data_IF_938588133230
#
_entry.id   IF_938588133230
#
_cell.length_a   1.000
_cell.length_b   1.000
_cell.length_c   1.000
_cell.angle_alpha   90.00
_cell.angle_beta   90.00
_cell.angle_gamma   90.00
#
_symmetry.space_group_name_H-M   'P 1'
#
loop_
_entity.id
_entity.type
_entity.pdbx_description
1 polymer ?
#
# COMPACT_ATOMS: atom_id res chain seq x y z
N UNK A 1 21.45 3.64 16.11
CA UNK A 1 20.77 3.24 14.77
C UNK A 1 22.14 3.07 13.44
N UNK A 2 22.63 1.65 13.71
CA UNK A 2 23.88 1.26 12.89
C UNK A 2 23.86 0.47 11.72
N UNK A 3 22.54 0.78 11.25
CA UNK A 3 22.30 -0.19 10.08
C UNK A 3 23.05 -1.43 10.22
N UNK A 4 22.73 -1.85 11.01
CA UNK A 4 22.59 -3.40 11.17
C UNK A 4 22.72 -4.57 10.09
N UNK A 5 21.23 -4.23 9.34
CA UNK A 5 20.80 -4.69 8.28
C UNK A 5 21.31 -4.63 7.22
N UNK A 6 23.05 -4.04 6.74
CA UNK A 6 23.56 -3.40 5.94
C UNK A 6 22.84 -2.74 4.49
N UNK A 7 21.78 -2.35 4.87
CA UNK A 7 20.92 -1.30 4.08
C UNK A 7 22.09 -0.58 3.04
N UNK A 8 21.89 -0.80 1.64
CA UNK A 8 22.46 0.37 0.84
C UNK A 8 21.79 1.30 0.34
N UNK A 9 21.73 2.52 0.76
CA UNK A 9 20.84 3.89 0.28
C UNK A 9 21.01 4.56 -0.29
N UNK A 10 21.73 3.63 -1.40
CA UNK A 10 21.37 3.61 -3.29
C UNK A 10 20.36 3.30 -3.61
N UNK A 11 19.82 1.69 -2.80
CA UNK A 11 19.26 0.73 -3.28
C UNK A 11 18.08 0.51 -2.24
N UNK A 12 17.27 1.61 -1.86
CA UNK A 12 16.06 0.99 -1.63
C UNK A 12 14.72 1.75 -2.30
N UNK A 13 14.00 0.91 -2.71
CA UNK A 13 12.76 0.66 -3.27
C UNK A 13 11.47 1.40 -2.52
N UNK A 14 11.92 1.36 -1.72
CA UNK A 14 10.76 1.79 -0.77
C UNK A 14 10.54 3.78 -0.64
N UNK A 15 9.64 4.18 -1.30
CA UNK A 15 9.54 5.70 -1.77
C UNK A 15 8.28 6.33 -0.55
N UNK A 16 8.38 7.24 -0.12
CA UNK A 16 7.36 7.78 0.61
C UNK A 16 6.00 7.90 0.09
N UNK A 17 4.99 8.31 0.69
CA UNK A 17 3.65 8.91 0.01
C UNK A 17 3.06 9.71 0.45
N UNK A 18 2.34 10.52 -0.05
CA UNK A 18 0.89 11.60 0.66
C UNK A 18 -0.02 11.44 -0.55
N UNK A 19 -1.06 11.74 -0.13
CA UNK A 19 -2.39 11.94 -0.89
C UNK A 19 -2.51 13.64 -1.20
N UNK A 20 -1.46 13.82 -2.02
CA UNK A 20 -1.58 15.23 -2.46
C UNK A 20 -0.91 15.37 -4.10
N UNK A 21 -1.22 15.84 -5.19
CA UNK A 21 -0.88 16.41 -6.21
C UNK A 21 0.36 17.16 -6.09
N UNK A 22 1.66 16.87 -5.39
CA UNK A 22 2.57 17.30 -5.40
C UNK A 22 3.69 16.99 -6.60
N UNK A 23 4.12 17.68 -7.96
CA UNK A 23 5.06 17.08 -8.76
C UNK A 23 6.69 17.92 -8.28
N UNK A 24 6.58 18.49 -6.78
CA UNK A 24 8.10 19.07 -6.72
C UNK A 24 8.68 17.78 -5.32
N UNK A 25 7.96 16.39 -4.93
CA UNK A 25 8.27 15.51 -4.22
C UNK A 25 8.86 14.47 -4.80
N UNK A 26 8.41 14.44 -6.40
CA UNK A 26 9.18 13.19 -7.09
C UNK A 26 10.14 12.96 -6.92
N UNK A 27 11.14 13.68 -6.95
CA UNK A 27 12.62 13.47 -6.83
C UNK A 27 13.24 14.28 -5.71
N UNK A 28 13.93 13.80 -4.72
CA UNK A 28 14.43 14.42 -3.72
C UNK A 28 15.18 13.69 -3.04
N UNK A 29 16.25 14.63 -2.40
CA UNK A 29 17.10 14.47 -1.01
C UNK A 29 16.59 14.67 0.10
N UNK A 30 16.81 13.37 0.85
CA UNK A 30 16.26 13.63 2.54
C UNK A 30 17.84 13.74 3.46
N UNK A 31 17.60 13.92 4.34
CA UNK A 31 18.13 13.75 5.60
C UNK A 31 19.87 14.61 5.51
N UNK A 32 19.72 15.86 4.98
CA UNK A 32 20.86 16.85 4.66
C UNK A 32 21.04 17.67 6.11
N UNK A 33 21.56 18.49 6.25
CA UNK A 33 22.02 19.08 7.81
C UNK A 33 23.21 18.58 8.67
N UNK A 34 24.20 17.62 8.12
CA UNK A 34 24.89 17.20 9.31
C UNK A 34 24.24 16.24 9.99
N UNK A 35 25.39 15.64 10.87
CA UNK A 35 25.69 13.66 11.58
C UNK A 35 24.07 13.81 12.19
N UNK A 36 23.66 14.65 12.78
CA UNK A 36 22.45 14.73 13.91
C UNK A 36 21.47 14.24 12.89
N UNK A 37 21.21 14.45 11.75
CA UNK A 37 20.17 14.36 10.88
C UNK A 37 20.40 13.53 9.63
N UNK A 38 21.09 12.14 10.12
CA UNK A 38 20.93 10.46 9.59
C UNK A 38 22.15 11.09 8.30
N UNK A 39 21.72 10.02 7.51
CA UNK A 39 22.49 9.57 5.90
C UNK A 39 21.75 10.10 5.30
N UNK A 40 22.35 11.71 4.24
CA UNK A 40 21.45 11.98 2.80
C UNK A 40 21.69 10.84 1.66
N UNK A 41 20.22 10.57 1.33
CA UNK A 41 19.80 9.80 -0.07
C UNK A 41 19.05 10.10 -0.82
N UNK A 42 18.96 9.74 -2.22
CA UNK A 42 17.80 10.40 -3.04
C UNK A 42 17.16 9.70 -3.02
N UNK A 43 15.22 10.09 -3.23
CA UNK A 43 14.18 9.44 -3.01
C UNK A 43 13.32 10.06 -3.22
N UNK A 44 11.55 9.88 -3.05
CA UNK A 44 10.62 10.61 -3.70
C UNK A 44 9.11 10.16 -3.21
N UNK A 45 8.74 11.00 -3.57
CA UNK A 45 6.84 10.49 -2.85
C UNK A 45 6.27 10.47 -3.77
N UNK A 46 5.49 8.94 -4.10
CA UNK A 46 4.13 9.16 -4.81
C UNK A 46 2.68 9.14 -4.28
N UNK A 47 1.62 9.50 -5.16
CA UNK A 47 0.24 9.16 -4.43
C UNK A 47 -0.08 8.23 -3.37
N UNK A 48 -0.68 8.60 -2.35
CA UNK A 48 -1.19 7.38 -1.60
C UNK A 48 -1.60 5.89 -2.08
N UNK A 49 -2.81 6.19 -3.21
CA UNK A 49 -3.25 5.22 -4.02
C UNK A 49 -2.25 3.92 -4.60
N UNK A 50 -1.10 4.67 -4.72
CA UNK A 50 -0.02 3.99 -5.90
C UNK A 50 1.04 3.31 -4.50
N UNK A 51 0.76 3.30 -3.36
CA UNK A 51 1.73 2.49 -2.01
C UNK A 51 1.11 1.14 -2.43
N UNK A 52 2.28 0.26 -2.28
CA UNK A 52 2.12 -1.09 -2.20
C UNK A 52 1.24 -1.65 -0.73
N UNK A 53 1.03 -0.77 0.28
CA UNK A 53 0.29 -1.16 1.01
C UNK A 53 -1.39 -0.91 0.50
N UNK A 54 -1.78 0.06 -0.61
CA UNK A 54 -2.59 0.25 -0.59
C UNK A 54 -3.20 -1.06 -1.43
N UNK A 55 -2.69 -2.07 -2.30
CA UNK A 55 -2.70 -2.95 -2.97
C UNK A 55 -2.80 -4.25 -1.99
N UNK A 56 -1.73 -4.29 -0.83
CA UNK A 56 -2.03 -5.39 0.03
C UNK A 56 -3.33 -5.05 0.64
N UNK A 57 -3.58 -4.10 1.49
CA UNK A 57 -4.94 -3.75 1.84
C UNK A 57 -6.23 -4.59 1.07
N UNK A 58 -6.20 -4.01 -0.35
CA UNK A 58 -7.29 -4.13 -1.09
C UNK A 58 -7.22 -5.79 -1.57
N UNK A 59 -6.33 -6.56 -1.63
CA UNK A 59 -5.78 -7.94 -1.82
C UNK A 59 -5.66 -8.68 -0.18
N UNK A 60 -6.09 -8.65 0.98
CA UNK A 60 -5.66 -8.59 1.92
C UNK A 60 -7.31 -9.89 2.81
N UNK A 61 -7.08 -10.80 2.87
CA UNK A 61 -8.61 -11.40 3.60
C UNK A 61 -9.09 -11.51 5.19
N UNK A 62 -8.00 -10.79 5.87
CA UNK A 62 -7.96 -10.41 7.43
C UNK A 62 -6.92 -10.33 8.13
N UNK A 63 -6.70 -10.03 8.82
CA UNK A 63 -5.55 -8.95 9.73
C UNK A 63 -4.24 -9.85 9.60
N UNK A 64 -4.59 -11.04 9.52
CA UNK A 64 -3.20 -12.63 9.71
C UNK A 64 -2.65 -11.86 8.54
N UNK A 65 -3.25 -12.17 7.29
CA UNK A 65 -3.15 -12.25 6.10
C UNK A 65 -1.90 -10.78 5.80
N UNK A 66 -3.23 -9.66 6.00
CA UNK A 66 -2.53 -8.19 6.22
C UNK A 66 -1.39 -8.54 6.37
N UNK A 67 -1.06 -8.33 8.20
CA UNK A 67 0.53 -8.63 8.81
C UNK A 67 1.25 -9.27 7.98
N UNK A 68 1.02 -10.17 7.30
CA UNK A 68 1.87 -11.30 6.91
C UNK A 68 2.57 -10.30 5.29
N UNK A 69 1.48 -10.43 4.38
CA UNK A 69 1.80 -9.52 3.05
C UNK A 69 2.66 -8.03 3.09
N UNK A 70 2.28 -7.47 4.50
CA UNK A 70 3.24 -6.05 5.17
C UNK A 70 4.33 -6.47 5.12
N UNK A 71 5.06 -7.87 5.98
CA UNK A 71 6.06 -8.53 6.33
C UNK A 71 6.91 -8.44 5.03
N UNK A 72 6.64 -9.02 4.20
CA UNK A 72 6.75 -9.52 2.74
C UNK A 72 7.48 -8.84 1.92
N UNK A 73 6.83 -7.38 2.14
CA UNK A 73 7.26 -6.15 1.35
C UNK A 73 8.79 -6.17 0.76
N UNK A 74 9.41 -5.52 0.38
CA UNK A 74 10.97 -5.97 0.23
C UNK A 74 11.24 -4.22 0.19
N UNK A 75 11.54 -3.22 1.13
CA UNK A 75 12.07 -1.95 1.20
C UNK A 75 12.83 -1.48 0.96
N UNK A 76 14.00 -2.56 -0.10
CA UNK A 76 15.20 -2.45 -0.26
C UNK A 76 16.27 -3.41 -0.67
N UNK A 77 17.60 -2.90 -0.63
CA UNK A 77 18.60 -4.37 -0.79
C UNK A 77 19.76 -3.70 0.44
N UNK A 78 20.07 -4.58 0.66
CA UNK A 78 21.93 -4.71 1.45
C UNK A 78 23.01 -4.37 0.24
N UNK A 79 23.89 -4.10 0.75
CA UNK A 79 25.02 -3.97 -0.64
C UNK A 79 25.44 -5.33 -1.11
N UNK A 80 25.53 -6.43 -0.76
CA UNK A 80 25.23 -7.88 -1.54
C UNK A 80 24.42 -8.18 -1.76
N UNK A 81 23.32 -7.25 -2.41
CA UNK A 81 22.22 -7.31 -3.07
C UNK A 81 21.72 -8.31 -2.46
N UNK A 82 20.86 -8.40 -1.16
CA UNK A 82 20.23 -9.39 -0.42
C UNK A 82 19.27 -8.90 -0.40
N UNK A 83 17.59 -9.03 -0.49
CA UNK A 83 16.52 -8.52 -0.65
C UNK A 83 16.63 -8.16 1.48
N UNK A 84 16.03 -6.84 1.57
CA UNK A 84 15.75 -6.74 3.19
C UNK A 84 13.92 -6.03 3.01
N UNK A 85 13.35 -7.12 3.68
CA UNK A 85 11.83 -7.52 4.29
C UNK A 85 11.45 -6.17 5.09
N UNK A 86 10.22 -5.85 4.88
CA UNK A 86 9.58 -4.95 6.02
C UNK A 86 9.41 -5.48 7.58
N UNK A 87 9.34 -6.81 7.51
CA UNK A 87 9.56 -7.37 8.93
C UNK A 87 10.57 -7.50 8.96
N UNK A 88 12.14 -7.42 8.55
CA UNK A 88 13.55 -7.40 9.12
C UNK A 88 13.86 -5.98 10.30
N UNK A 89 12.96 -4.88 9.48
CA UNK A 89 12.84 -3.52 10.53
C UNK A 89 11.49 -3.80 11.10
N UNK A 90 10.85 -4.67 11.34
CA UNK A 90 9.83 -5.01 12.41
C UNK A 90 8.74 -4.18 12.49
N UNK A 91 8.63 -3.67 11.26
CA UNK A 91 7.49 -2.83 10.83
C UNK A 91 6.15 -2.87 10.70
N UNK A 92 6.27 -4.38 10.74
CA UNK A 92 4.28 -5.15 9.91
C UNK A 92 3.74 -5.12 10.57
N UNK A 93 4.16 -5.63 12.03
CA UNK A 93 2.74 -5.40 12.78
C UNK A 93 2.31 -4.30 13.51
N UNK A 94 3.39 -2.84 13.30
CA UNK A 94 3.02 -1.41 13.57
C UNK A 94 1.96 -1.18 12.63
N UNK A 95 2.87 -1.31 11.31
CA UNK A 95 1.74 -1.14 10.20
C UNK A 95 -0.05 -1.42 10.50
N UNK A 96 0.12 -2.99 10.43
CA UNK A 96 -1.22 -3.83 10.82
C UNK A 96 -2.07 -2.91 11.86
N UNK A 97 -1.11 -2.62 13.13
CA UNK A 97 -2.34 -1.57 13.91
C UNK A 97 -2.90 -0.57 13.81
N UNK A 98 -2.00 0.07 12.61
CA UNK A 98 -2.44 1.50 11.68
C UNK A 98 -3.40 1.14 10.96
N UNK A 99 -3.56 0.40 10.13
CA UNK A 99 -4.68 -0.47 9.46
C UNK A 99 -5.78 -1.01 9.71
N UNK A 100 -5.59 -1.66 11.01
CA UNK A 100 -6.94 -2.29 11.85
C UNK A 100 -8.25 -1.97 11.21
N UNK A 101 -8.69 -0.77 11.92
CA UNK A 101 -10.06 0.03 11.88
C UNK A 101 -10.23 -0.28 10.04
N UNK A 102 -8.96 0.70 9.71
CA UNK A 102 -9.06 1.05 7.88
C UNK A 102 -9.20 -0.27 7.05
N UNK A 103 -9.28 -1.62 7.66
CA UNK A 103 -9.65 -2.88 7.36
C UNK A 103 -11.36 -3.08 6.97
N UNK A 104 -11.46 -2.23 7.84
CA UNK A 104 -13.36 -2.78 7.74
C UNK A 104 -13.94 -1.92 6.65
N UNK A 105 -14.98 -3.03 5.60
CA UNK A 105 -15.36 -1.83 4.64
C UNK A 105 -16.42 -1.07 5.25
N UNK A 106 -16.73 0.48 4.37
CA UNK A 106 -17.20 1.49 4.61
C UNK A 106 -18.73 1.53 3.86
N UNK A 107 -19.57 1.16 4.89
CA UNK A 107 -21.37 1.09 4.11
C UNK A 107 -21.85 2.54 4.53
N UNK A 108 -21.90 2.70 2.77
CA UNK A 108 -23.29 3.71 2.91
C UNK A 108 -24.44 3.86 1.32
N UNK A 109 -24.90 4.63 0.98
CA UNK A 109 -25.95 4.40 0.17
C UNK A 109 -25.64 5.17 -1.15
N UNK A 110 -26.75 4.33 -1.85
CA UNK A 110 -27.03 4.93 -3.13
C UNK A 110 -28.14 6.37 -3.32
N UNK A 111 -28.68 7.22 -3.87
CA UNK A 111 -29.82 8.09 -3.95
C UNK A 111 -31.33 7.21 -3.54
N UNK A 112 -31.49 5.91 -3.90
CA UNK A 112 -32.16 5.29 -3.66
C UNK A 112 -32.34 4.36 -2.75
N UNK A 113 -31.34 4.72 -1.76
CA UNK A 113 -31.03 4.05 -0.37
C UNK A 113 -30.93 2.55 -0.45
N UNK A 114 -30.50 1.98 -1.60
CA UNK A 114 -29.58 0.62 -1.64
C UNK A 114 -28.02 0.47 -0.94
N UNK A 115 -27.55 -0.41 -0.33
CA UNK A 115 -26.71 -0.41 0.18
C UNK A 115 -24.95 -0.61 -0.55
N UNK A 116 -23.81 0.29 -0.49
CA UNK A 116 -23.03 0.06 -1.38
C UNK A 116 -21.65 0.30 -0.26
N UNK A 117 -20.66 -0.72 -0.81
CA UNK A 117 -19.48 -0.53 0.00
C UNK A 117 -18.16 0.03 -0.62
N UNK A 118 -17.74 0.98 -0.16
CA UNK A 118 -16.75 2.21 -0.27
C UNK A 118 -15.43 1.88 -0.09
N UNK A 119 -14.10 0.88 -0.44
CA UNK A 119 -12.96 0.57 0.54
C UNK A 119 -12.16 -0.13 -0.42
N UNK A 120 -10.75 0.85 -0.38
CA UNK A 120 -9.75 0.23 -1.34
C UNK A 120 -10.33 1.00 -2.23
N UNK A 121 -8.92 1.57 -2.97
CA UNK A 121 -8.44 2.56 -4.16
C UNK A 121 -7.32 2.06 -4.87
N UNK A 122 -6.37 0.95 -5.10
CA UNK A 122 -5.29 0.80 -5.90
C UNK A 122 -5.52 1.46 -7.29
N UNK A 123 -3.95 1.79 -7.64
CA UNK A 123 -4.16 1.99 -9.27
C UNK A 123 -4.29 0.79 -10.21
N UNK A 124 -4.90 0.70 -11.43
CA UNK A 124 -4.97 0.20 -12.13
C UNK A 124 -3.52 -0.52 -13.13
N UNK A 125 -2.86 0.41 -13.22
CA UNK A 125 -1.78 0.32 -14.20
C UNK A 125 -0.63 -0.66 -13.35
N UNK A 126 0.03 -0.06 -12.09
CA UNK A 126 0.75 -0.40 -10.96
C UNK A 126 0.52 -1.72 -10.64
N UNK A 127 -1.00 -1.53 -10.64
CA UNK A 127 -1.16 -2.72 -9.52
C UNK A 127 -2.78 -3.03 -10.19
N UNK A 128 -3.33 -3.50 -9.20
CA UNK A 128 -5.07 -4.62 -9.83
C UNK A 128 -6.54 -3.44 -10.48
N UNK A 129 -6.59 -2.21 -9.56
CA UNK A 129 -7.62 -1.42 -9.96
C UNK A 129 -8.65 -1.88 -9.70
N UNK A 130 -9.06 -2.48 -8.50
CA UNK A 130 -10.37 -3.61 -7.79
C UNK A 130 -10.50 -2.45 -6.36
N UNK A 131 -11.84 -2.38 -5.99
CA UNK A 131 -12.01 -2.48 -4.49
C UNK A 131 -11.39 -3.88 -3.86
N UNK A 132 -11.17 -3.69 -2.48
CA UNK A 132 -10.77 -4.39 -1.36
C UNK A 132 -11.91 -5.51 -1.43
N UNK A 133 -11.00 -7.42 -1.20
CA UNK A 133 -11.58 -8.67 -1.15
C UNK A 133 -12.44 -8.65 -0.38
N UNK A 134 -12.01 -8.35 0.90
CA UNK A 134 -13.09 -7.93 2.21
C UNK A 134 -14.32 -7.02 2.34
N UNK A 135 -14.19 -6.44 1.40
CA UNK A 135 -15.77 -5.53 0.89
C UNK A 135 -16.58 -6.43 0.02
N UNK A 136 -15.61 -6.84 -1.45
CA UNK A 136 -16.65 -7.83 -2.05
C UNK A 136 -17.36 -9.06 -1.54
N UNK A 137 -16.62 -9.71 -0.81
CA UNK A 137 -16.90 -10.78 0.25
C UNK A 137 -17.89 -10.77 1.03
N UNK A 138 -17.90 -9.89 1.79
CA UNK A 138 -18.86 -9.20 2.57
C UNK A 138 -20.13 -9.23 1.46
N UNK A 139 -20.18 -8.30 0.98
CA UNK A 139 -21.21 -7.80 0.01
C UNK A 139 -21.80 -9.17 -0.97
N UNK A 140 -21.03 -10.18 -1.14
CA UNK A 140 -21.39 -11.93 -1.59
C UNK A 140 -22.02 -12.33 -0.43
N UNK A 141 -22.25 -12.66 0.89
CA UNK A 141 -22.64 -13.42 1.90
C UNK A 141 -24.04 -12.24 2.31
N UNK A 142 -23.93 -11.16 2.15
CA UNK A 142 -25.05 -10.50 2.31
C UNK A 142 -26.76 -9.96 1.87
N UNK A 143 -25.99 -10.04 -0.01
CA UNK A 143 -26.56 -9.80 -1.38
C UNK A 143 -26.59 -10.93 -2.12
N UNK A 144 -27.97 -11.18 -2.75
CA UNK A 144 -28.42 -11.82 -4.05
C UNK A 144 -27.41 -11.98 -5.16
N UNK A 145 -26.99 -10.30 -5.33
CA UNK A 145 -26.47 -9.92 -6.58
C UNK A 145 -25.54 -8.96 -5.99
N UNK A 146 -24.12 -8.83 -6.17
CA UNK A 146 -23.27 -8.17 -6.14
C UNK A 146 -22.47 -7.38 -7.72
N UNK A 147 -22.87 -6.29 -7.37
CA UNK A 147 -22.02 -5.38 -8.52
C UNK A 147 -20.66 -4.86 -8.05
N UNK A 148 -19.82 -5.22 -8.97
CA UNK A 148 -18.37 -4.87 -8.73
C UNK A 148 -17.91 -3.83 -10.43
N UNK A 149 -16.49 -3.56 -9.90
CA UNK A 149 -16.03 -2.46 -11.28
C UNK A 149 -14.76 -2.36 -10.46
N UNK A 150 -13.94 -2.40 -12.16
CA UNK A 150 -12.51 -2.66 -12.02
C UNK A 150 -12.21 -1.52 -12.87
N UNK A 151 -11.17 -0.58 -12.83
CA UNK A 151 -10.18 0.60 -13.28
C UNK A 151 -9.66 0.25 -15.03
N UNK A 152 -9.78 1.21 -15.63
CA UNK A 152 -9.51 1.53 -16.98
C UNK A 152 -10.64 0.56 -18.06
N UNK A 153 -10.04 -0.22 -18.81
CA UNK A 153 -11.04 -0.80 -20.26
C UNK A 153 -10.48 -2.38 -19.79
N UNK A 154 -11.19 -3.18 -20.16
CA UNK A 154 -11.63 -4.50 -19.90
C UNK A 154 -10.17 -5.23 -20.24
N UNK A 155 -9.46 -4.45 -21.37
CA UNK A 155 -7.93 -4.96 -21.55
C UNK A 155 -6.84 -4.83 -20.14
N UNK A 156 -6.93 -4.23 -19.20
CA UNK A 156 -6.77 -3.63 -17.95
C UNK A 156 -7.62 -4.42 -17.17
N UNK A 157 -8.26 -3.56 -16.04
CA UNK A 157 -9.10 -3.72 -15.51
C UNK A 157 -9.66 -4.76 -15.21
N UNK A 158 -10.46 -5.69 -16.22
CA UNK A 158 -11.14 -6.59 -15.84
C UNK A 158 -10.39 -8.24 -16.18
N UNK A 159 -9.11 -8.16 -17.00
CA UNK A 159 -7.77 -8.81 -16.93
C UNK A 159 -7.60 -9.13 -15.57
N UNK A 160 -7.08 -8.09 -14.76
CA UNK A 160 -6.35 -8.43 -14.03
C UNK A 160 -7.31 -9.04 -12.23
#
# INVERSE_FOLDING_TARGET
WGNELDIDARRISWRRVMDMNDRALRDIVVNLGGVANGFPRQTGFDITVASEVMAILCLSNDLEDLQKRLGDIVVGYTRARKPVYCRDIKADGAMTVLLKDAMQPNLVQTLENNPAFVHGGPFANIAHGCNSVIATKTALKLGEYVVTEAGFGADLGAEK
#
